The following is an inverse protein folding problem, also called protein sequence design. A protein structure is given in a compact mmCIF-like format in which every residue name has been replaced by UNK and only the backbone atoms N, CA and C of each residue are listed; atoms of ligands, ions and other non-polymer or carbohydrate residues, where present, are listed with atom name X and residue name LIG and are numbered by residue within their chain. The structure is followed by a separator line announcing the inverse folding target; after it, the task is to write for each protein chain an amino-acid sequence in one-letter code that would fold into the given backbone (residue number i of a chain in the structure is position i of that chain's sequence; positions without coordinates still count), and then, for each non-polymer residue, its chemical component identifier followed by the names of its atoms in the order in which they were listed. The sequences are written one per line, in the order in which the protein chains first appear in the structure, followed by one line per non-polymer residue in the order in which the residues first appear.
data_IF_799644323280
#
_entry.id   IF_799644323280
#
_cell.length_a   1.000
_cell.length_b   1.000
_cell.length_c   1.000
_cell.angle_alpha   90.00
_cell.angle_beta   90.00
_cell.angle_gamma   90.00
#
_symmetry.space_group_name_H-M   'P 1'
#
loop_
_entity.id
_entity.type
_entity.pdbx_description
1 polymer ?
#
# COMPACT_ATOMS: atom_id res chain seq x y z
N UNK A 1 27.50 47.19 -15.67
CA UNK A 1 26.48 46.86 -16.17
C UNK A 1 26.11 45.29 -16.19
N UNK A 2 27.03 44.54 -16.52
CA UNK A 2 27.17 42.83 -16.72
C UNK A 2 26.61 42.17 -15.17
N UNK A 3 27.13 42.77 -13.85
CA UNK A 3 26.79 42.59 -12.75
C UNK A 3 25.13 42.29 -12.64
N UNK A 4 24.76 43.67 -12.72
CA UNK A 4 23.21 44.13 -12.63
C UNK A 4 22.42 42.80 -13.48
N UNK A 5 22.97 42.76 -15.03
CA UNK A 5 22.39 41.57 -15.58
C UNK A 5 22.73 40.53 -15.40
N UNK A 6 23.47 40.34 -14.65
CA UNK A 6 23.80 38.54 -13.48
C UNK A 6 22.99 38.09 -12.84
N UNK A 7 22.89 38.95 -11.74
CA UNK A 7 21.99 39.35 -10.76
C UNK A 7 21.21 39.07 -11.14
N UNK A 8 20.15 39.96 -12.28
CA UNK A 8 18.87 39.49 -13.01
C UNK A 8 18.37 38.24 -13.64
N UNK A 9 19.41 37.82 -14.13
CA UNK A 9 19.30 36.55 -14.98
C UNK A 9 19.70 34.97 -13.67
N UNK A 10 20.01 35.14 -12.62
CA UNK A 10 19.67 34.57 -11.57
C UNK A 10 18.67 34.67 -11.10
N UNK A 11 18.36 35.92 -10.63
CA UNK A 11 17.08 36.29 -9.92
C UNK A 11 16.00 35.65 -10.71
N UNK A 12 15.81 35.69 -11.91
CA UNK A 12 14.87 35.03 -12.94
C UNK A 12 14.83 33.31 -12.74
N UNK A 13 15.91 32.65 -13.24
CA UNK A 13 16.01 31.37 -12.93
C UNK A 13 15.61 30.42 -11.70
N UNK A 14 16.31 31.41 -10.82
CA UNK A 14 15.58 31.47 -8.86
C UNK A 14 14.30 31.11 -9.18
N UNK A 15 13.44 32.35 -9.51
CA UNK A 15 12.22 32.32 -9.56
C UNK A 15 11.64 31.08 -10.78
N UNK A 16 12.20 30.75 -11.79
CA UNK A 16 11.87 30.01 -12.82
C UNK A 16 11.42 28.49 -12.15
N UNK A 17 12.95 28.02 -11.11
CA UNK A 17 13.40 26.90 -10.21
C UNK A 17 11.77 26.91 -9.57
N UNK A 18 11.59 27.99 -8.92
CA UNK A 18 10.96 27.59 -7.58
C UNK A 18 9.55 27.55 -8.32
N UNK A 19 9.36 28.06 -9.17
CA UNK A 19 7.95 27.96 -10.16
C UNK A 19 7.23 26.63 -10.37
N UNK A 20 8.94 25.77 -10.90
CA UNK A 20 8.30 24.59 -11.47
C UNK A 20 8.42 23.22 -10.42
N UNK A 21 8.90 23.53 -9.42
CA UNK A 21 8.99 23.01 -8.00
C UNK A 21 7.48 23.00 -7.55
N UNK A 22 6.84 24.54 -7.43
CA UNK A 22 5.33 24.34 -6.81
C UNK A 22 4.74 23.31 -7.87
N UNK A 23 4.91 23.64 -9.34
CA UNK A 23 4.18 22.99 -10.13
C UNK A 23 3.91 21.41 -9.96
N UNK A 24 5.50 20.88 -10.13
CA UNK A 24 5.65 19.96 -9.37
C UNK A 24 5.38 19.26 -8.09
N UNK A 25 5.07 19.87 -7.25
CA UNK A 25 4.66 19.74 -5.96
C UNK A 25 2.65 19.57 -5.94
N UNK A 26 2.15 20.48 -6.74
CA UNK A 26 0.93 20.41 -6.89
C UNK A 26 0.69 19.40 -7.78
N UNK A 27 1.06 18.87 -8.91
CA UNK A 27 0.88 17.53 -9.70
C UNK A 27 1.16 16.41 -9.21
N UNK A 28 1.72 16.36 -7.97
CA UNK A 28 1.97 14.93 -6.92
C UNK A 28 1.07 15.23 -6.04
N UNK A 29 -0.03 15.90 -6.02
CA UNK A 29 -0.68 15.98 -4.95
C UNK A 29 -0.32 16.60 -3.96
N UNK A 30 -0.12 17.73 -3.74
CA UNK A 30 0.19 18.33 -2.35
C UNK A 30 -1.09 19.07 -2.14
N UNK A 31 -1.70 19.89 -2.92
CA UNK A 31 -2.81 20.51 -2.59
C UNK A 31 -4.17 19.21 -2.78
N UNK A 32 -3.91 18.04 -3.30
CA UNK A 32 -4.94 16.75 -2.94
C UNK A 32 -5.73 16.78 -1.93
N UNK A 33 -7.32 17.17 -1.38
CA UNK A 33 -8.03 16.54 -0.69
C UNK A 33 -7.48 15.35 -0.43
N UNK A 34 -7.50 14.88 0.60
CA UNK A 34 -7.89 13.20 1.31
C UNK A 34 -9.24 13.39 1.88
N UNK A 35 -10.27 12.64 0.84
CA UNK A 35 -11.60 12.26 1.27
C UNK A 35 -11.64 11.05 1.87
N UNK A 36 -11.75 10.48 3.34
CA UNK A 36 -12.21 9.02 3.89
C UNK A 36 -13.58 8.88 4.19
N UNK A 37 -14.17 7.62 3.54
CA UNK A 37 -15.38 6.95 3.50
C UNK A 37 -15.87 5.61 4.03
N UNK A 38 -16.87 4.95 4.44
CA UNK A 38 -17.36 3.88 4.23
C UNK A 38 -18.20 3.29 3.31
N UNK A 39 -17.61 2.83 2.69
CA UNK A 39 -18.92 2.07 1.52
C UNK A 39 -18.32 0.78 1.05
N UNK A 40 -18.47 1.00 -0.40
CA UNK A 40 -18.38 -0.70 -1.27
C UNK A 40 -16.96 -0.13 -1.39
N UNK A 41 -16.33 -1.48 -1.53
CA UNK A 41 -14.91 -1.58 -2.53
C UNK A 41 -14.62 -0.98 -3.47
N UNK A 42 -13.53 -0.97 -3.95
CA UNK A 42 -12.81 -0.06 -4.96
C UNK A 42 -12.64 -1.66 -5.95
N UNK A 43 -12.70 -3.17 -5.09
CA UNK A 43 -12.16 -4.31 -5.92
C UNK A 43 -12.93 -5.37 -5.67
N UNK A 44 -13.47 -6.18 -6.20
CA UNK A 44 -14.10 -7.31 -6.54
C UNK A 44 -13.30 -8.62 -6.02
N UNK A 45 -13.37 -9.61 -6.00
CA UNK A 45 -12.30 -10.78 -5.54
C UNK A 45 -11.12 -10.57 -6.65
N UNK A 46 -10.01 -10.81 -5.87
CA UNK A 46 -8.80 -10.50 -6.79
C UNK A 46 -7.97 -11.49 -6.89
N UNK A 47 -7.36 -12.41 -7.53
CA UNK A 47 -6.16 -13.10 -7.93
C UNK A 47 -4.91 -12.03 -7.62
N UNK A 48 -3.90 -12.60 -6.83
CA UNK A 48 -2.95 -11.60 -6.69
C UNK A 48 -1.70 -12.33 -6.77
N UNK A 49 -0.71 -12.22 -7.30
CA UNK A 49 0.45 -12.60 -7.41
C UNK A 49 1.37 -11.74 -6.38
N UNK A 50 2.15 -12.09 -5.29
CA UNK A 50 2.78 -11.39 -4.26
C UNK A 50 3.86 -11.66 -3.14
N UNK A 51 4.79 -11.14 -2.84
CA UNK A 51 6.03 -11.38 -2.27
C UNK A 51 5.79 -10.95 -0.50
N UNK A 52 5.73 -11.62 0.18
CA UNK A 52 5.80 -11.90 1.47
C UNK A 52 6.76 -11.02 2.16
N UNK A 53 7.30 -9.91 2.57
CA UNK A 53 8.05 -9.09 3.48
C UNK A 53 8.04 -8.82 4.69
N UNK A 54 9.07 -9.30 5.29
CA UNK A 54 9.13 -8.71 7.06
C UNK A 54 10.37 -7.89 7.13
N UNK A 55 10.04 -6.43 7.33
CA UNK A 55 10.83 -5.23 7.33
C UNK A 55 10.11 -3.96 7.63
N UNK A 56 11.25 -2.88 6.87
CA UNK A 56 10.58 -1.49 6.83
C UNK A 56 9.95 -1.22 5.45
N UNK A 57 8.68 -1.12 5.87
CA UNK A 57 7.87 -0.62 4.76
C UNK A 57 8.38 0.19 3.27
N UNK A 58 9.38 1.07 3.95
CA UNK A 58 10.05 1.96 3.08
C UNK A 58 11.05 1.42 2.38
N UNK A 59 11.18 -0.01 2.62
CA UNK A 59 12.24 -0.92 1.26
C UNK A 59 11.30 -2.03 0.67
N UNK A 60 10.00 -1.49 0.53
CA UNK A 60 9.16 -2.57 -0.17
C UNK A 60 9.36 -2.15 -1.78
N UNK A 61 9.74 -0.91 -2.17
CA UNK A 61 9.78 -0.36 -3.55
C UNK A 61 10.79 -1.10 -4.39
N UNK A 62 11.43 -1.89 -3.89
CA UNK A 62 12.20 -2.62 -4.68
C UNK A 62 11.31 -4.09 -4.78
N UNK A 63 9.93 -4.62 -4.74
CA UNK A 63 8.89 -5.26 -4.63
C UNK A 63 8.14 -5.42 -5.33
N UNK A 64 7.66 -3.37 -5.72
CA UNK A 64 7.32 -2.85 -6.35
C UNK A 64 7.54 -3.06 -7.45
N UNK A 65 8.77 -2.64 -7.94
CA UNK A 65 10.00 -2.34 -9.27
C UNK A 65 9.89 -3.91 -9.81
N UNK A 66 10.08 -4.66 -8.91
CA UNK A 66 10.50 -6.34 -9.61
C UNK A 66 8.80 -6.41 -10.18
N UNK A 67 7.69 -6.81 -9.47
CA UNK A 67 6.39 -6.89 -9.81
C UNK A 67 6.03 -5.94 -11.12
N UNK A 68 6.50 -4.88 -10.94
CA UNK A 68 5.90 -4.04 -11.90
C UNK A 68 6.90 -4.29 -14.06
N UNK A 69 8.13 -4.93 -13.46
CA UNK A 69 9.27 -5.27 -14.19
C UNK A 69 8.63 -6.49 -14.90
N UNK A 70 7.77 -7.21 -14.36
CA UNK A 70 7.13 -8.68 -14.60
C UNK A 70 6.18 -8.24 -15.77
N UNK A 71 5.61 -7.48 -15.51
CA UNK A 71 3.96 -6.71 -16.11
C UNK A 71 4.08 -6.10 -15.54
N UNK A 72 4.10 -5.07 -16.18
CA UNK A 72 4.02 -2.71 -16.26
C UNK A 72 2.78 -2.59 -16.19
N UNK A 73 1.40 -3.37 -17.20
CA UNK A 73 0.11 -3.17 -17.64
C UNK A 73 -0.83 -3.56 -16.50
N UNK A 74 -0.05 -4.99 -14.99
CA UNK A 74 -1.05 -4.83 -14.46
C UNK A 74 -1.11 -3.64 -13.48
N UNK A 75 -2.27 -3.79 -12.56
CA UNK A 75 -2.48 -2.84 -11.06
C UNK A 75 -1.49 -3.43 -10.03
N UNK A 76 -0.82 -2.81 -9.54
CA UNK A 76 0.16 -3.13 -8.41
C UNK A 76 -0.68 -3.07 -7.27
N UNK A 77 -0.56 -4.25 -6.24
CA UNK A 77 -1.28 -4.32 -4.57
C UNK A 77 -0.21 -4.10 -3.66
N UNK A 78 -0.57 -4.07 -2.69
CA UNK A 78 0.20 -3.58 -1.48
C UNK A 78 -0.84 -4.07 0.14
N UNK A 79 -0.52 -5.16 0.91
CA UNK A 79 -1.22 -5.39 2.22
C UNK A 79 -0.41 -5.58 3.07
N UNK A 80 -0.71 -4.60 4.09
CA UNK A 80 0.11 -4.23 5.25
C UNK A 80 -1.07 -4.42 6.40
N UNK A 81 0.26 -5.47 6.84
CA UNK A 81 -0.73 -6.23 8.04
C UNK A 81 0.02 -5.52 9.74
N UNK A 82 0.70 -4.59 9.35
CA UNK A 82 1.19 -4.32 10.64
C UNK A 82 0.94 -2.33 10.94
N UNK A 83 0.88 -1.98 12.01
CA UNK A 83 1.17 -0.55 12.57
C UNK A 83 2.44 -0.04 12.51
N UNK A 84 3.11 0.51 11.69
CA UNK A 84 4.39 0.85 11.75
C UNK A 84 5.00 1.63 13.13
N UNK A 85 3.88 2.74 13.53
CA UNK A 85 3.81 3.24 14.23
C UNK A 85 3.75 2.48 15.86
N UNK A 86 3.62 0.82 16.14
CA UNK A 86 3.18 0.46 17.21
C UNK A 86 3.88 -1.09 17.02
N UNK A 87 4.46 -1.69 15.78
CA UNK A 87 5.46 -2.67 15.61
C UNK A 87 6.85 -2.07 15.20
N UNK A 88 7.46 -2.48 15.60
CA UNK A 88 9.38 -2.90 15.60
C UNK A 88 9.04 -2.45 13.98
N UNK A 89 10.09 -1.81 13.24
CA UNK A 89 10.24 -1.95 11.79
C UNK A 89 10.70 -3.36 11.38
N UNK A 90 11.80 -4.06 11.94
CA UNK A 90 12.40 -5.53 11.42
C UNK A 90 11.27 -6.17 11.84
N UNK A 91 9.95 -6.04 12.36
CA UNK A 91 8.84 -7.08 12.64
C UNK A 91 7.87 -7.01 11.96
N UNK A 92 7.71 -5.28 10.70
CA UNK A 92 6.24 -4.95 10.53
C UNK A 92 6.08 -6.11 9.19
N UNK A 93 4.96 -6.49 8.91
CA UNK A 93 4.67 -7.50 7.56
C UNK A 93 4.07 -6.71 6.70
N UNK A 94 4.03 -7.52 5.61
CA UNK A 94 3.24 -7.35 4.13
C UNK A 94 3.41 -8.17 3.52
N UNK A 95 2.40 -8.15 2.19
CA UNK A 95 2.45 -8.97 0.83
C UNK A 95 2.44 -7.52 -0.02
N UNK A 96 3.41 -7.26 -1.04
CA UNK A 96 3.79 -7.01 -2.34
C UNK A 96 3.50 -7.89 -3.52
N UNK A 97 2.87 -7.33 -4.70
CA UNK A 97 3.11 -7.54 -5.35
C UNK A 97 1.88 -7.13 -6.81
N UNK A 98 1.58 -7.52 -7.57
CA UNK A 98 0.32 -7.75 -8.39
C UNK A 98 -0.96 -8.04 -8.81
N UNK A 99 -2.29 -7.80 -8.67
CA UNK A 99 -3.39 -8.35 -9.17
C UNK A 99 -3.05 -8.68 -10.66
N UNK A 100 -3.16 -10.32 -10.56
CA UNK A 100 -3.44 -11.14 -12.11
C UNK A 100 -4.67 -10.98 -12.75
N UNK A 101 -5.82 -11.30 -11.61
CA UNK A 101 -6.95 -10.93 -12.18
C UNK A 101 -7.77 -10.34 -11.19
N UNK A 102 -9.75 -10.23 -11.52
CA UNK A 102 -10.21 -9.04 -10.94
C UNK A 102 -11.57 -10.27 -11.30
N UNK A 103 -12.97 -10.20 -10.32
CA UNK A 103 -13.77 -10.68 -10.86
C UNK A 103 -13.81 -12.26 -11.30
N UNK A 104 -14.73 -12.37 -12.45
CA UNK A 104 -14.51 -13.66 -12.83
C UNK A 104 -13.36 -14.18 -13.80
N UNK A 105 -12.93 -13.29 -14.00
CA UNK A 105 -12.07 -13.69 -14.57
C UNK A 105 -10.53 -14.15 -14.20
N UNK A 106 -10.46 -15.46 -14.96
CA UNK A 106 -9.38 -16.37 -14.37
C UNK A 106 -8.04 -15.58 -15.01
N UNK A 107 -6.68 -15.61 -13.96
CA UNK A 107 -5.29 -15.51 -14.54
C UNK A 107 -4.70 -16.35 -15.47
N UNK A 108 -4.12 -15.68 -16.25
CA UNK A 108 -3.64 -16.30 -17.58
C UNK A 108 -2.81 -17.50 -16.95
N UNK A 109 -2.77 -19.08 -17.29
CA UNK A 109 -1.62 -19.72 -16.77
C UNK A 109 -0.20 -19.47 -16.75
N UNK A 110 0.39 -18.65 -18.33
CA UNK A 110 1.25 -17.94 -18.54
C UNK A 110 1.92 -17.16 -17.73
N UNK A 111 0.78 -16.22 -17.17
CA UNK A 111 1.33 -15.30 -16.21
C UNK A 111 1.79 -15.74 -15.22
N UNK A 112 1.16 -16.30 -14.50
CA UNK A 112 0.82 -17.11 -13.55
C UNK A 112 2.31 -17.80 -13.00
N UNK A 113 3.00 -18.76 -13.94
CA UNK A 113 4.05 -19.58 -14.17
C UNK A 113 5.27 -18.46 -14.18
N UNK A 114 4.91 -17.05 -14.57
CA UNK A 114 5.90 -16.23 -14.74
C UNK A 114 6.23 -15.71 -13.84
N UNK A 115 5.33 -15.41 -12.81
CA UNK A 115 5.43 -14.40 -11.79
C UNK A 115 6.13 -15.48 -10.21
N UNK A 116 5.67 -16.66 -10.51
CA UNK A 116 6.21 -17.98 -10.05
C UNK A 116 7.46 -18.02 -9.69
N UNK A 117 8.04 -17.82 -11.17
CA UNK A 117 9.65 -17.90 -11.78
C UNK A 117 10.56 -17.25 -10.97
N UNK A 118 9.67 -16.10 -10.72
CA UNK A 118 10.70 -15.12 -9.89
C UNK A 118 10.54 -14.98 -8.61
N UNK A 119 9.55 -16.00 -8.12
CA UNK A 119 9.55 -16.08 -6.68
C UNK A 119 8.34 -15.59 -6.08
N UNK A 120 7.71 -15.31 -6.75
CA UNK A 120 6.04 -14.81 -6.28
C UNK A 120 5.06 -15.86 -5.93
N UNK A 121 4.69 -15.69 -5.12
CA UNK A 121 3.18 -16.68 -4.88
C UNK A 121 1.85 -16.30 -4.95
N UNK A 122 1.06 -16.59 -5.37
CA UNK A 122 -0.35 -16.53 -5.93
C UNK A 122 -1.07 -16.97 -4.64
N UNK A 123 -1.72 -15.99 -4.96
CA UNK A 123 -3.24 -15.92 -3.65
C UNK A 123 -4.64 -15.24 -4.17
N UNK A 124 -5.84 -16.00 -3.27
CA UNK A 124 -6.77 -15.08 -4.05
C UNK A 124 -7.78 -14.13 -3.09
N UNK A 125 -7.47 -12.92 -2.85
CA UNK A 125 -8.59 -11.68 -1.90
C UNK A 125 -10.16 -12.25 -2.11
N UNK A 126 -10.91 -12.34 -1.47
CA UNK A 126 -12.63 -12.14 -1.38
C UNK A 126 -12.45 -10.72 -2.04
N UNK A 127 -13.79 -10.79 -2.67
CA UNK A 127 -14.88 -9.14 -2.64
C UNK A 127 -14.56 -9.06 -1.21
N UNK A 128 -14.54 -7.64 -0.59
CA UNK A 128 -14.72 -7.07 0.37
C UNK A 128 -16.31 -7.04 0.62
N UNK A 129 -17.05 -7.09 1.65
CA UNK A 129 -18.45 -6.76 1.96
C UNK A 129 -18.43 -4.99 2.08
N UNK A 130 -17.49 -4.38 2.73
CA UNK A 130 -17.79 -3.24 3.43
C UNK A 130 -16.07 -2.75 3.99
N UNK A 131 -15.74 -1.51 3.51
CA UNK A 131 -14.69 -0.84 3.47
C UNK A 131 -14.25 0.74 4.14
N UNK A 132 -13.66 0.72 4.74
CA UNK A 132 -12.91 2.01 4.84
C UNK A 132 -12.08 2.27 3.64
N UNK A 133 -12.40 3.24 3.02
CA UNK A 133 -11.70 3.72 1.50
C UNK A 133 -11.10 5.28 1.72
N UNK A 134 -10.12 5.44 0.97
CA UNK A 134 -9.92 6.67 0.58
C UNK A 134 -9.28 6.63 -0.78
N UNK A 135 -8.70 7.74 -1.49
CA UNK A 135 -8.06 7.68 -2.98
C UNK A 135 -7.27 9.10 -2.74
N UNK A 136 -5.78 8.91 -3.47
CA UNK A 136 -4.82 10.15 -3.69
C UNK A 136 -4.17 9.74 -4.77
N UNK A 137 -4.05 11.00 -5.71
CA UNK A 137 -2.88 11.09 -6.91
C UNK A 137 -1.75 10.10 -6.79
N UNK A 138 -1.37 9.56 -7.96
CA UNK A 138 -0.34 9.01 -8.15
C UNK A 138 0.33 9.11 -9.29
N UNK A 139 1.00 10.38 -9.31
CA UNK A 139 1.95 10.79 -10.77
C UNK A 139 3.04 10.95 -10.20
N UNK A 140 3.73 10.84 -9.49
CA UNK A 140 4.96 10.64 -8.85
C UNK A 140 5.84 9.78 -7.55
N UNK A 141 6.91 9.92 -7.32
CA UNK A 141 7.24 9.41 -6.24
C UNK A 141 7.19 10.43 -5.10
N UNK A 142 6.75 11.47 -5.28
CA UNK A 142 6.58 12.21 -4.31
C UNK A 142 5.17 12.06 -3.89
N UNK A 143 4.25 11.63 -4.44
CA UNK A 143 2.81 11.14 -4.36
C UNK A 143 3.00 10.36 -3.63
N UNK A 144 3.38 9.31 -3.41
CA UNK A 144 3.90 8.37 -2.49
C UNK A 144 3.67 8.79 -1.31
N UNK A 145 5.05 9.19 -1.15
CA UNK A 145 5.25 9.99 0.49
C UNK A 145 4.39 11.27 0.72
N UNK A 146 3.44 11.60 -0.10
CA UNK A 146 2.42 12.26 0.44
C UNK A 146 1.54 11.53 0.98
N UNK A 147 0.78 10.29 0.32
CA UNK A 147 -0.16 9.44 0.42
C UNK A 147 0.23 8.80 2.01
N UNK A 148 1.40 8.25 2.08
CA UNK A 148 2.08 7.80 3.38
C UNK A 148 1.40 9.34 4.37
N UNK A 149 2.04 10.06 4.21
CA UNK A 149 1.69 10.95 5.70
C UNK A 149 0.27 11.97 5.26
N UNK A 150 -0.39 11.79 4.78
CA UNK A 150 -1.80 12.25 4.75
C UNK A 150 -2.85 11.06 4.65
N UNK A 151 -2.80 10.43 4.01
CA UNK A 151 -3.84 9.59 3.92
C UNK A 151 -3.67 8.50 5.60
N UNK A 152 -2.67 8.37 5.05
CA UNK A 152 -3.05 6.82 6.20
C UNK A 152 -3.47 7.93 7.85
N UNK A 153 -2.81 8.96 8.30
CA UNK A 153 -3.52 9.84 9.67
C UNK A 153 -5.01 9.78 9.46
N UNK A 154 -5.12 10.52 7.98
CA UNK A 154 -6.95 10.90 7.95
C UNK A 154 -7.52 9.65 8.00
N UNK A 155 -7.09 7.96 7.90
CA UNK A 155 -7.45 6.78 7.82
C UNK A 155 -8.22 6.52 9.32
N UNK A 156 -6.78 6.63 9.71
CA UNK A 156 -6.62 5.95 11.20
C UNK A 156 -7.36 7.30 12.10
N UNK A 157 -7.59 8.42 11.95
CA UNK A 157 -8.64 9.42 12.52
C UNK A 157 -9.86 8.86 12.28
N UNK A 158 -10.27 8.95 10.99
CA UNK A 158 -11.68 8.32 10.70
C UNK A 158 -12.01 6.97 11.35
N UNK A 159 -11.66 6.18 11.15
CA UNK A 159 -11.33 4.48 12.20
C UNK A 159 -11.63 4.69 13.30
N UNK A 160 -10.68 5.43 14.38
CA UNK A 160 -10.92 6.01 15.68
C UNK A 160 -12.27 6.68 16.02
N UNK A 161 -12.43 7.95 14.92
CA UNK A 161 -13.78 8.67 16.00
C UNK A 161 -14.85 7.80 15.80
N UNK A 162 -15.37 7.38 14.26
CA UNK A 162 -16.16 5.61 14.45
C UNK A 162 -16.11 4.42 15.45
N UNK A 163 -14.94 4.03 15.41
CA UNK A 163 -15.02 3.25 16.77
C UNK A 163 -14.99 1.74 15.54
N UNK A 164 -14.21 2.30 14.66
CA UNK A 164 -14.74 1.14 13.49
C UNK A 164 -13.21 -0.07 13.88
N UNK A 165 -13.47 -1.51 13.62
CA UNK A 165 -12.05 -2.36 13.18
C UNK A 165 -11.84 -2.76 12.14
N UNK A 166 -11.01 -1.79 11.47
CA UNK A 166 -10.80 -1.70 9.70
C UNK A 166 -9.35 -1.92 9.82
N UNK A 167 -9.06 -3.28 9.28
CA UNK A 167 -8.15 -4.47 8.93
C UNK A 167 -7.67 -5.20 8.34
N UNK A 168 -6.68 -5.67 7.52
CA UNK A 168 -5.65 -5.09 6.79
C UNK A 168 -5.90 -3.82 6.60
N UNK A 169 -4.91 -2.90 6.04
CA UNK A 169 -4.03 -1.67 5.31
C UNK A 169 -4.31 -2.33 3.83
N UNK A 170 -5.08 -2.15 2.72
CA UNK A 170 -4.65 -2.40 1.17
C UNK A 170 -3.97 -1.18 0.38
N UNK A 171 -3.41 -1.07 -0.50
CA UNK A 171 -3.28 -0.15 -1.19
C UNK A 171 -3.05 -0.74 -2.91
N UNK A 172 -3.90 0.28 -3.55
CA UNK A 172 -4.21 -0.72 -4.91
C UNK A 172 -3.10 0.42 -6.06
N UNK A 173 -2.43 0.31 -6.82
CA UNK A 173 -1.71 1.34 -7.74
C UNK A 173 -2.52 1.15 -8.95
N UNK A 174 -3.49 2.10 -9.26
CA UNK A 174 -4.26 2.01 -10.52
C UNK A 174 -3.91 3.10 -11.58
N UNK A 175 -3.25 3.43 -12.73
CA UNK A 175 -3.36 4.41 -13.66
C UNK A 175 -2.34 5.56 -12.55
N UNK A 176 -3.21 6.55 -12.49
CA UNK A 176 -3.02 7.94 -11.77
C UNK A 176 -3.34 8.58 -10.30
N UNK A 177 -3.51 7.45 -10.03
CA UNK A 177 -4.50 7.19 -8.12
C UNK A 177 -4.03 6.29 -7.48
N UNK A 178 -3.72 6.05 -6.10
CA UNK A 178 -3.52 5.01 -4.98
C UNK A 178 -5.53 4.86 -4.42
N UNK A 179 -5.65 3.63 -4.33
CA UNK A 179 -6.71 3.82 -3.72
C UNK A 179 -6.38 2.73 -2.42
N UNK A 180 -6.68 3.34 -1.26
CA UNK A 180 -6.76 2.70 -0.03
C UNK A 180 -8.20 2.21 -0.03
N UNK A 181 -7.84 1.12 1.21
CA UNK A 181 -8.73 0.33 1.30
C UNK A 181 -8.50 -0.50 2.83
N UNK A 182 -9.22 -0.60 4.18
CA UNK A 182 -9.62 -1.23 5.01
C UNK A 182 -10.46 -1.82 5.02
N UNK A 183 -10.62 -3.57 5.32
CA UNK A 183 -11.34 -4.13 5.37
C UNK A 183 -12.32 -4.19 6.50
N UNK A 184 -13.94 -3.78 6.62
CA UNK A 184 -14.57 -4.05 7.92
C UNK A 184 -15.33 -5.37 8.71
N UNK A 185 -15.07 -6.25 7.64
CA UNK A 185 -15.27 -7.56 8.30
C UNK A 185 -14.72 -8.55 7.05
N UNK A 186 -14.69 -9.93 7.76
CA UNK A 186 -13.91 -11.06 7.76
C UNK A 186 -12.28 -10.43 6.93
N UNK A 187 -11.57 -10.07 8.23
CA UNK A 187 -10.33 -8.75 7.41
C UNK A 187 -9.54 -10.17 8.17
N UNK A 188 -9.26 -11.54 8.42
CA UNK A 188 -8.36 -12.47 8.17
C UNK A 188 -8.45 -13.33 6.45
N UNK A 189 -9.43 -13.12 6.15
CA UNK A 189 -9.56 -13.85 4.81
C UNK A 189 -8.21 -12.80 3.64
N UNK A 190 -8.04 -11.81 4.35
CA UNK A 190 -7.59 -11.02 3.41
C UNK A 190 -5.45 -10.73 3.95
N UNK A 191 -5.73 -11.91 5.13
CA UNK A 191 -4.50 -12.32 5.38
C UNK A 191 -3.39 -13.65 4.15
N UNK A 192 -2.48 -13.42 3.61
CA UNK A 192 -2.13 -14.43 2.93
C UNK A 192 -1.07 -15.94 3.79
N UNK A 193 -1.19 -16.92 3.25
CA UNK A 193 -0.36 -18.22 4.49
C UNK A 193 0.48 -17.48 5.55
N UNK A 194 1.38 -17.14 4.74
CA UNK A 194 2.64 -16.85 5.64
C UNK A 194 2.06 -15.79 7.11
N UNK A 195 0.94 -14.97 6.82
CA UNK A 195 0.79 -14.09 8.08
C UNK A 195 -0.29 -15.17 8.92
N UNK A 196 -1.09 -15.98 8.45
CA UNK A 196 -1.70 -17.21 8.72
C UNK A 196 -0.76 -17.80 9.93
N UNK A 197 0.05 -18.46 8.94
CA UNK A 197 1.08 -19.32 10.10
C UNK A 197 2.11 -19.01 11.21
N UNK A 198 2.18 -17.34 11.03
CA UNK A 198 2.70 -16.65 11.85
C UNK A 198 1.71 -16.35 13.03
N UNK A 199 0.58 -15.96 12.87
CA UNK A 199 -0.60 -15.82 14.38
C UNK A 199 -0.72 -17.17 15.01
N UNK A 200 -0.81 -18.29 14.10
CA UNK A 200 -0.90 -19.94 15.09
C UNK A 200 0.42 -20.37 15.34
N UNK A 201 1.25 -19.80 15.09
CA UNK A 201 2.62 -20.50 15.84
C UNK A 201 2.42 -19.32 17.20
N UNK A 202 2.07 -17.98 17.18
CA UNK A 202 2.47 -16.93 18.26
C UNK A 202 1.05 -17.69 18.95
N UNK A 203 -0.12 -17.75 18.52
CA UNK A 203 -0.96 -18.07 19.32
C UNK A 203 -0.70 -19.77 20.42
N UNK A 204 -0.21 -20.33 19.44
CA UNK A 204 0.32 -21.81 20.22
C UNK A 204 1.62 -21.07 21.86
N UNK A 205 2.45 -20.48 20.69
CA UNK A 205 3.34 -19.88 22.20
C UNK A 205 2.87 -19.51 23.16
N UNK A 206 1.97 -18.96 22.85
CA UNK A 206 0.98 -17.71 24.09
C UNK A 206 0.44 -19.37 25.40
N UNK A 207 -0.56 -20.02 24.46
CA UNK A 207 -0.97 -20.92 25.12
C UNK A 207 0.09 -21.97 26.12
N UNK A 208 1.34 -22.25 25.24
CA UNK A 208 1.90 -22.90 26.35
C UNK A 208 2.69 -22.65 27.38
N UNK A 209 2.81 -21.00 27.29
CA UNK A 209 3.35 -20.44 28.33
C UNK A 209 2.15 -20.19 29.32
N UNK A 210 0.91 -19.96 29.36
CA UNK A 210 -0.09 -19.91 30.03
C UNK A 210 0.12 -20.65 30.96
N UNK A 211 0.05 -22.27 29.78
CA UNK A 211 -0.52 -23.77 30.94
C UNK A 211 0.66 -23.78 31.27
N UNK A 212 2.27 -23.17 31.59
CA UNK A 212 2.83 -23.19 31.94
C UNK A 212 3.05 -22.63 33.40
N UNK A 213 2.66 -20.96 33.64
CA UNK A 213 2.10 -20.23 34.93
C UNK A 213 1.43 -21.18 35.85
N UNK A 214 -0.06 -21.64 35.06
CA UNK A 214 -0.79 -22.40 36.48
C UNK A 214 -0.52 -23.68 36.78
N UNK A 215 1.06 -24.27 36.99
CA UNK A 215 1.54 -25.74 37.27
C UNK A 215 2.39 -25.14 38.36
#
# INVERSE_FOLDING_TARGET
MSDLLLLGLIGGLTLLLLLTLLAFAGYSGLLAGVEVSAGSPPIRNVTVAYKFHMGLYGETGRLFTESCSISPKLRSIAVYYDNPHMVPPDKCRCAVGSILSEGEESPSPELIDLYQKFGFKVFSFPAPSHVVTATFPYTTILSIWLATRRVHPALDTYIKERKLCAYPRLEIYQEDQIHFMCPLARQGDFYVPEMKETEWKWRGLVEAIDTQVDG
#
